data_IF_555742110323
#
_entry.id   IF_555742110323
#
_cell.length_a   1.000
_cell.length_b   1.000
_cell.length_c   1.000
_cell.angle_alpha   90.00
_cell.angle_beta   90.00
_cell.angle_gamma   90.00
#
_symmetry.space_group_name_H-M   'P 1'
#
loop_
_entity.id
_entity.type
_entity.pdbx_description
1 polymer ?
#
# COMPACT_ATOMS: atom_id res chain seq x y z
N UNK A 1 -30.76 16.80 6.36
CA UNK A 1 -29.44 16.32 6.02
C UNK A 1 -28.54 15.16 6.35
N UNK A 2 -28.43 14.23 5.35
CA UNK A 2 -28.18 13.01 5.76
C UNK A 2 -26.34 13.08 5.95
N UNK A 3 -25.77 13.16 7.01
CA UNK A 3 -24.16 13.86 7.08
C UNK A 3 -23.60 12.53 8.04
N UNK A 4 -24.51 11.68 8.06
CA UNK A 4 -23.61 10.44 8.37
C UNK A 4 -22.80 9.30 7.54
N UNK A 5 -23.29 9.81 6.19
CA UNK A 5 -22.55 9.13 4.94
C UNK A 5 -21.46 9.50 4.71
N UNK A 6 -20.50 10.45 5.35
CA UNK A 6 -19.43 11.19 4.88
C UNK A 6 -18.18 10.63 5.52
N UNK A 7 -18.26 10.21 6.60
CA UNK A 7 -17.49 9.37 7.54
C UNK A 7 -17.06 8.00 6.97
N UNK A 8 -18.01 7.49 6.79
CA UNK A 8 -17.84 6.15 6.20
C UNK A 8 -17.39 5.83 4.90
N UNK A 9 -17.89 6.54 3.50
CA UNK A 9 -16.74 6.98 2.77
C UNK A 9 -15.84 7.30 2.81
N UNK A 10 -15.48 8.51 3.57
CA UNK A 10 -13.76 8.79 3.72
C UNK A 10 -13.29 7.66 4.06
N UNK A 11 -13.38 7.04 4.96
CA UNK A 11 -12.75 5.78 5.28
C UNK A 11 -12.69 4.57 4.75
N UNK A 12 -13.03 4.67 3.56
CA UNK A 12 -13.70 3.27 2.20
C UNK A 12 -12.80 4.14 1.35
N UNK A 13 -13.20 5.24 1.23
CA UNK A 13 -11.59 5.91 -0.10
C UNK A 13 -10.24 5.84 0.36
N UNK A 14 -10.40 6.16 1.64
CA UNK A 14 -8.75 5.46 2.22
C UNK A 14 -8.50 4.39 2.00
N UNK A 15 -9.46 3.10 2.52
CA UNK A 15 -9.10 1.77 2.42
C UNK A 15 -8.95 1.64 0.99
N UNK A 16 -9.56 1.79 -0.20
CA UNK A 16 -9.53 1.83 -1.80
C UNK A 16 -8.10 2.86 -2.48
N UNK A 17 -7.76 3.53 -1.92
CA UNK A 17 -6.61 4.07 -2.47
C UNK A 17 -5.57 3.71 -1.89
N UNK A 18 -5.35 3.10 -0.30
CA UNK A 18 -4.41 2.37 0.30
C UNK A 18 -4.01 0.85 -0.79
N UNK A 19 -5.11 0.10 -0.75
CA UNK A 19 -5.07 -1.43 -1.49
C UNK A 19 -4.58 -0.59 -3.06
N UNK A 20 -4.80 0.28 -3.78
CA UNK A 20 -4.41 0.56 -5.20
C UNK A 20 -2.96 0.85 -5.16
N UNK A 21 -2.63 2.02 -4.02
CA UNK A 21 -1.25 2.29 -3.91
C UNK A 21 -0.13 1.21 -3.98
N UNK A 22 -0.66 0.04 -3.04
CA UNK A 22 0.30 -1.12 -2.64
C UNK A 22 0.04 -2.02 -4.43
N UNK A 23 -1.32 -1.97 -4.93
CA UNK A 23 -1.18 -3.27 -6.02
C UNK A 23 -0.58 -1.98 -7.32
N UNK A 24 -0.56 -0.64 -7.43
CA UNK A 24 0.56 -0.42 -8.17
C UNK A 24 2.33 -0.19 -7.89
N UNK A 25 2.18 -0.14 -6.90
CA UNK A 25 3.76 -0.11 -6.27
C UNK A 25 4.71 -0.97 -6.95
N UNK A 26 5.71 -0.87 -7.47
CA UNK A 26 6.53 -1.56 -8.55
C UNK A 26 7.78 -2.29 -7.63
N UNK A 27 7.88 -1.94 -6.53
CA UNK A 27 9.15 -2.51 -5.49
C UNK A 27 8.43 -3.04 -3.68
N UNK A 28 9.17 -3.45 -3.42
CA UNK A 28 9.01 -3.45 -1.70
C UNK A 28 9.40 -2.41 -1.26
N UNK A 29 10.29 -1.37 -1.58
CA UNK A 29 10.40 -0.48 -1.21
C UNK A 29 9.21 0.98 -1.30
N UNK A 30 8.88 0.66 -2.43
CA UNK A 30 7.05 1.79 -2.24
C UNK A 30 6.35 1.27 -1.52
N UNK A 31 5.90 0.56 -1.13
CA UNK A 31 5.09 -1.00 -0.42
C UNK A 31 5.24 0.07 1.16
N UNK A 32 6.80 -0.13 1.13
CA UNK A 32 7.54 0.30 2.67
C UNK A 32 6.94 1.84 2.83
N UNK A 33 7.64 2.45 1.80
CA UNK A 33 7.00 3.90 1.65
C UNK A 33 5.09 4.06 2.03
N UNK A 34 4.75 3.69 1.34
CA UNK A 34 3.24 3.69 1.65
C UNK A 34 2.80 3.50 3.15
N UNK A 35 3.18 2.26 3.85
CA UNK A 35 3.28 1.74 5.20
C UNK A 35 3.54 2.79 5.78
N UNK A 36 5.01 3.34 5.31
CA UNK A 36 4.95 4.73 6.56
C UNK A 36 4.21 5.73 6.46
N UNK A 37 3.86 6.21 5.45
CA UNK A 37 2.60 7.21 5.15
C UNK A 37 1.33 6.93 6.03
N UNK A 38 1.21 5.72 6.21
CA UNK A 38 -0.19 5.55 6.92
C UNK A 38 -0.04 5.17 8.33
N UNK A 39 1.20 5.22 8.80
CA UNK A 39 1.76 4.79 10.35
C UNK A 39 1.15 3.52 10.41
N UNK A 40 1.65 2.24 9.38
CA UNK A 40 1.36 1.28 9.53
C UNK A 40 2.87 0.09 9.62
N UNK A 41 2.80 -0.49 10.38
CA UNK A 41 3.93 -1.58 10.44
C UNK A 41 3.77 -2.74 9.17
N UNK A 42 4.91 -3.16 8.62
CA UNK A 42 4.70 -4.37 8.46
C UNK A 42 4.28 -5.70 8.73
N UNK A 43 4.18 -5.81 9.98
CA UNK A 43 3.32 -7.28 10.63
C UNK A 43 1.87 -6.77 10.83
N UNK A 44 1.65 -5.91 11.11
CA UNK A 44 0.35 -5.07 11.06
C UNK A 44 -0.46 -5.40 9.49
N UNK A 45 0.26 -4.77 8.58
CA UNK A 45 -0.17 -4.56 6.95
C UNK A 45 -0.46 -6.44 6.63
N UNK A 46 0.34 -7.05 6.89
CA UNK A 46 0.63 -8.73 6.76
C UNK A 46 -0.67 -9.17 7.59
N UNK A 47 -1.17 -8.88 8.43
CA UNK A 47 -2.11 -9.45 9.43
C UNK A 47 -3.36 -9.16 8.70
N UNK A 48 -3.43 -7.53 8.20
CA UNK A 48 -4.82 -7.10 8.28
C UNK A 48 -4.93 -7.23 6.54
N UNK A 49 -3.90 -7.36 5.37
CA UNK A 49 -4.44 -7.49 4.52
C UNK A 49 -3.51 -8.61 3.79
N UNK A 50 -3.40 -9.91 4.20
CA UNK A 50 -2.49 -10.80 3.62
C UNK A 50 -2.67 -11.02 2.31
N UNK A 51 -3.53 -10.55 1.49
CA UNK A 51 -3.67 -10.81 0.05
C UNK A 51 -1.99 -9.34 -0.34
N UNK A 52 -2.51 -8.57 0.09
CA UNK A 52 -1.88 -7.64 -0.12
C UNK A 52 -0.28 -7.83 -0.45
N UNK A 53 0.22 -8.33 1.24
CA UNK A 53 0.79 -8.43 1.74
C UNK A 53 2.30 -9.82 0.57
N UNK A 54 1.24 -10.78 -0.02
CA UNK A 54 1.55 -11.63 -0.83
C UNK A 54 2.23 -11.17 -2.27
N UNK A 55 1.22 -9.72 -2.68
CA UNK A 55 1.60 -9.31 -3.50
C UNK A 55 2.57 -8.36 -3.48
N UNK A 56 3.49 -7.76 -2.62
CA UNK A 56 4.40 -6.99 -1.99
C UNK A 56 5.45 -7.86 -2.08
N UNK A 57 5.36 -9.10 -1.36
CA UNK A 57 6.98 -10.06 -1.80
C UNK A 57 6.80 -10.93 -2.83
N UNK A 58 6.12 -10.45 -3.72
CA UNK A 58 6.16 -10.87 -5.03
C UNK A 58 7.29 -9.21 -5.81
N UNK A 59 7.23 -8.26 -5.29
CA UNK A 59 8.19 -7.24 -6.02
C UNK A 59 9.43 -7.47 -5.53
N UNK A 60 10.07 -6.51 -6.88
CA UNK A 60 11.54 -6.82 -6.43
C UNK A 60 11.51 -5.29 -5.47
N UNK A 61 13.05 -5.90 -4.93
CA UNK A 61 13.13 -5.46 -3.28
C UNK A 61 14.61 -4.62 -3.73
N UNK A 62 14.78 -3.78 -4.97
CA UNK A 62 15.69 -2.69 -5.51
C UNK A 62 14.87 -1.35 -5.52
N UNK A 63 15.14 -0.47 -5.32
CA UNK A 63 14.48 0.90 -6.04
C UNK A 63 15.03 0.43 -7.47
N UNK A 64 14.02 1.43 -8.19
CA UNK A 64 13.72 1.21 -9.60
C UNK A 64 14.94 1.95 -10.09
N UNK A 65 15.41 2.45 -9.64
CA UNK A 65 17.20 2.49 -9.86
C UNK A 65 18.42 1.38 -10.51
N UNK A 66 18.03 0.69 -10.82
CA UNK A 66 18.10 -0.30 -11.56
C UNK A 66 18.28 -0.20 -13.35
N UNK A 67 18.09 0.51 -14.15
CA UNK A 67 18.93 0.30 -15.25
C UNK A 67 20.06 -0.02 -15.70
N UNK A 68 20.35 -1.02 -16.49
CA UNK A 68 21.66 -1.62 -16.42
C UNK A 68 23.05 -0.34 -16.82
N UNK A 69 23.91 -0.15 -16.50
CA UNK A 69 24.94 0.63 -16.97
C UNK A 69 25.67 0.13 -18.54
N UNK A 70 25.33 0.84 -18.88
CA UNK A 70 25.86 0.70 -20.61
C UNK A 70 27.45 0.59 -20.67
#
# INVERSE_FOLDING_TARGET
MNEQDSESLDSLRESSAFELAIKTAESTVEVLGILHEHGMSEEAFTNRFPVLAKVAQGLPNVPDEAAPPV
#
